data_IF_393303501399
#
_entry.id   IF_393303501399
#
_cell.length_a   1.000
_cell.length_b   1.000
_cell.length_c   1.000
_cell.angle_alpha   90.00
_cell.angle_beta   90.00
_cell.angle_gamma   90.00
#
_symmetry.space_group_name_H-M   'P 1'
#
loop_
_entity.id
_entity.type
_entity.pdbx_description
1 polymer ?
#
# COMPACT_ATOMS: atom_id res chain seq x y z
N UNK A 1 13.20 -5.26 0.22
CA UNK A 1 12.18 -5.44 0.68
C UNK A 1 11.16 -5.82 -1.32
N UNK A 2 9.93 -5.30 -1.02
CA UNK A 2 9.20 -4.89 -2.63
C UNK A 2 9.60 -3.86 -2.58
N UNK A 3 9.10 -3.38 -3.81
CA UNK A 3 9.13 -2.04 -4.12
C UNK A 3 8.06 -1.26 -3.76
N UNK A 4 7.60 -0.06 -3.89
CA UNK A 4 6.32 0.79 -3.29
C UNK A 4 5.66 1.03 -4.89
N UNK A 5 5.98 0.99 -6.05
CA UNK A 5 5.47 0.86 -7.16
C UNK A 5 5.89 -0.54 -8.02
N UNK A 6 4.80 -1.36 -8.07
CA UNK A 6 4.87 -2.65 -8.73
C UNK A 6 5.40 -2.28 -10.50
N UNK A 7 6.85 -2.86 -10.59
CA UNK A 7 7.09 -2.92 -12.25
C UNK A 7 6.43 -3.99 -12.99
N UNK A 8 5.20 -3.32 -13.84
CA UNK A 8 4.54 -4.21 -14.61
C UNK A 8 5.25 -4.28 -16.34
N UNK A 9 5.57 -5.27 -17.04
CA UNK A 9 6.03 -5.93 -18.26
C UNK A 9 4.80 -5.55 -18.67
N UNK A 10 4.43 -5.98 -20.40
CA UNK A 10 3.18 -6.13 -21.39
C UNK A 10 4.04 -6.50 -22.36
N UNK A 11 3.16 -7.50 -22.81
CA UNK A 11 4.24 -7.90 -24.49
C UNK A 11 3.04 -7.18 -26.28
N UNK A 12 3.74 -6.99 -26.76
CA UNK A 12 3.30 -6.40 -27.90
C UNK A 12 2.32 -7.44 -28.67
N UNK A 13 2.28 -8.73 -28.15
CA UNK A 13 1.58 -9.67 -29.38
C UNK A 13 0.14 -9.28 -28.92
N UNK A 14 -0.83 -9.05 -30.15
CA UNK A 14 -2.06 -8.99 -30.22
C UNK A 14 -2.41 -10.43 -30.11
N UNK A 15 -3.14 -10.59 -29.14
CA UNK A 15 -3.81 -11.51 -28.56
C UNK A 15 -5.15 -11.04 -28.70
N UNK A 16 -6.02 -11.47 -28.39
CA UNK A 16 -8.01 -12.19 -28.55
C UNK A 16 -8.11 -12.57 -27.43
N UNK A 17 -8.12 -11.94 -25.93
CA UNK A 17 -8.47 -12.51 -25.18
C UNK A 17 -10.43 -12.21 -24.59
N UNK A 18 -10.89 -13.40 -24.53
CA UNK A 18 -12.34 -13.29 -24.06
C UNK A 18 -12.33 -13.68 -22.85
N UNK A 19 -13.02 -12.86 -22.16
CA UNK A 19 -13.37 -13.53 -20.22
C UNK A 19 -14.58 -13.57 -20.24
N UNK A 20 -14.87 -15.08 -19.55
CA UNK A 20 -15.72 -15.90 -19.56
C UNK A 20 -17.16 -15.24 -19.11
N UNK A 21 -18.49 -15.44 -19.55
CA UNK A 21 -19.35 -14.64 -19.11
C UNK A 21 -19.91 -14.91 -17.15
N UNK A 22 -19.92 -13.79 -17.24
CA UNK A 22 -20.31 -13.94 -15.23
C UNK A 22 -18.72 -14.12 -14.39
N UNK A 23 -17.70 -13.88 -15.04
CA UNK A 23 -16.36 -13.85 -14.49
C UNK A 23 -16.19 -12.45 -13.93
N UNK A 24 -15.94 -11.83 -12.56
CA UNK A 24 -15.36 -11.15 -12.27
C UNK A 24 -14.26 -10.28 -12.83
N UNK A 25 -14.06 -9.12 -12.53
CA UNK A 25 -12.94 -8.55 -13.00
C UNK A 25 -13.07 -6.93 -13.29
N UNK A 26 -11.87 -6.45 -12.51
CA UNK A 26 -11.60 -4.79 -11.99
C UNK A 26 -11.04 -4.17 -13.65
N UNK A 27 -11.58 -3.03 -13.79
CA UNK A 27 -11.09 -2.45 -15.08
C UNK A 27 -10.73 -1.12 -14.43
N UNK A 28 -8.72 -0.90 -14.75
CA UNK A 28 -8.72 0.76 -14.42
C UNK A 28 -8.72 1.05 -16.06
N UNK A 29 -9.04 2.57 -15.69
CA UNK A 29 -8.47 3.73 -17.03
C UNK A 29 -7.30 4.00 -16.09
N UNK A 30 -6.68 4.32 -17.36
CA UNK A 30 -5.26 4.81 -17.12
C UNK A 30 -5.10 6.26 -17.39
N UNK A 31 -4.61 7.09 -16.49
CA UNK A 31 -4.40 8.47 -16.62
C UNK A 31 -3.77 9.12 -18.32
N UNK A 32 -4.10 9.63 -19.29
CA UNK A 32 -4.13 9.71 -20.25
C UNK A 32 -3.00 10.58 -20.50
N UNK A 33 -2.49 11.73 -19.50
CA UNK A 33 -1.62 12.38 -20.14
C UNK A 33 -0.03 11.86 -19.93
N UNK A 34 -0.16 11.25 -18.87
CA UNK A 34 0.93 10.36 -18.68
C UNK A 34 1.48 9.13 -19.20
N UNK A 35 0.33 8.48 -20.01
CA UNK A 35 0.52 7.29 -20.35
C UNK A 35 0.28 7.24 -22.27
N UNK A 36 0.29 8.80 -23.39
CA UNK A 36 -0.03 9.36 -24.06
C UNK A 36 0.82 8.44 -25.21
N UNK A 37 2.12 8.05 -25.14
CA UNK A 37 3.27 7.31 -26.46
C UNK A 37 2.49 5.95 -25.59
N UNK A 38 2.10 5.29 -24.58
CA UNK A 38 1.13 3.98 -24.71
C UNK A 38 0.14 3.38 -25.05
N UNK A 39 -0.40 4.83 -25.47
CA UNK A 39 -1.91 4.82 -25.99
C UNK A 39 -1.64 5.00 -26.98
N UNK A 40 -0.99 6.45 -27.94
CA UNK A 40 -0.73 5.99 -28.81
C UNK A 40 0.01 4.78 -29.71
N UNK A 41 0.80 4.08 -29.11
CA UNK A 41 1.62 2.72 -29.65
C UNK A 41 0.98 1.49 -29.56
N UNK A 42 0.06 1.64 -28.78
CA UNK A 42 -1.29 0.44 -28.94
C UNK A 42 -2.20 0.55 -30.26
N UNK A 43 -2.46 2.14 -30.88
CA UNK A 43 -3.37 2.17 -31.40
C UNK A 43 -2.45 2.68 -33.13
N UNK A 44 -1.32 2.33 -32.69
CA UNK A 44 -0.33 2.39 -34.43
C UNK A 44 -0.24 0.84 -34.28
N UNK A 45 -0.46 -0.52 -33.76
CA UNK A 45 -0.67 -1.93 -34.26
C UNK A 45 -2.32 -2.42 -34.23
N UNK A 46 -3.09 -1.79 -34.41
CA UNK A 46 -4.52 -1.77 -35.53
C UNK A 46 -4.39 -2.74 -36.15
N UNK A 47 -4.92 -4.11 -36.74
CA UNK A 47 -4.48 -5.15 -37.63
C UNK A 47 -5.76 -5.28 -38.08
N UNK A 48 -5.58 -4.51 -39.67
CA UNK A 48 -6.99 -4.31 -40.20
C UNK A 48 -7.21 -5.77 -40.29
N UNK A 49 -9.07 -6.03 -40.45
CA UNK A 49 -10.07 -7.09 -39.79
C UNK A 49 -9.70 -7.43 -38.09
N UNK A 50 -8.92 -7.07 -37.62
CA UNK A 50 -9.29 -7.99 -35.99
C UNK A 50 -9.51 -6.05 -35.58
N UNK A 51 -11.19 -6.28 -35.05
CA UNK A 51 -11.89 -5.30 -34.42
C UNK A 51 -10.91 -4.33 -33.11
N UNK A 52 -10.80 -2.78 -33.28
CA UNK A 52 -10.22 -2.51 -31.91
C UNK A 52 -10.46 -2.64 -30.83
N UNK A 53 -11.72 -3.34 -30.68
CA UNK A 53 -12.17 -4.14 -29.15
C UNK A 53 -11.51 -5.21 -28.86
N UNK A 54 -11.20 -5.86 -30.15
CA UNK A 54 -10.67 -7.33 -29.55
C UNK A 54 -9.11 -7.25 -29.41
N UNK A 55 -8.13 -6.36 -29.92
CA UNK A 55 -6.91 -6.37 -29.56
C UNK A 55 -6.77 -6.15 -28.33
N UNK A 56 -5.88 -6.72 -27.89
CA UNK A 56 -5.36 -6.75 -26.16
C UNK A 56 -3.83 -6.81 -26.06
N UNK A 57 -3.18 -6.42 -25.18
CA UNK A 57 -1.59 -6.63 -24.51
C UNK A 57 -1.81 -6.90 -23.55
N UNK A 58 -1.24 -8.72 -23.30
CA UNK A 58 -0.87 -9.08 -22.09
C UNK A 58 -0.02 -8.66 -20.97
N UNK A 59 0.03 -8.04 -20.03
CA UNK A 59 0.07 -7.33 -18.59
C UNK A 59 0.63 -8.63 -18.00
N UNK A 60 1.89 -9.05 -17.65
CA UNK A 60 2.75 -9.72 -16.06
C UNK A 60 3.35 -8.77 -15.14
N UNK A 61 3.73 -9.23 -13.96
CA UNK A 61 4.42 -8.37 -12.98
C UNK A 61 5.95 -9.18 -13.30
N UNK A 62 6.90 -8.23 -13.33
CA UNK A 62 8.37 -8.31 -13.61
C UNK A 62 8.95 -9.31 -12.58
N UNK A 63 9.42 -10.45 -13.05
CA UNK A 63 9.80 -11.69 -12.46
C UNK A 63 8.87 -12.38 -11.60
N UNK A 64 7.70 -11.92 -12.14
CA UNK A 64 6.40 -13.14 -11.78
C UNK A 64 6.78 -14.84 -11.96
N UNK A 65 7.73 -14.96 -13.27
CA UNK A 65 7.50 -16.36 -13.63
C UNK A 65 8.20 -17.22 -12.51
N UNK A 66 7.12 -18.55 -12.77
CA UNK A 66 7.79 -19.51 -11.57
C UNK A 66 8.97 -19.83 -11.95
N UNK A 67 10.04 -20.21 -11.47
CA UNK A 67 11.68 -20.41 -11.61
C UNK A 67 12.15 -22.03 -11.70
N UNK A 68 10.85 -22.90 -12.61
CA UNK A 68 10.66 -24.01 -12.67
C UNK A 68 9.75 -24.39 -13.73
N UNK A 69 9.32 -23.44 -14.61
CA UNK A 69 7.96 -24.23 -15.11
C UNK A 69 7.85 -23.25 -16.59
N UNK A 70 8.53 -21.88 -17.08
CA UNK A 70 8.07 -20.98 -17.78
C UNK A 70 9.07 -20.21 -18.56
N UNK A 71 9.79 -20.04 -19.36
CA UNK A 71 10.23 -19.12 -20.11
C UNK A 71 9.59 -17.56 -20.05
N UNK A 72 8.04 -17.80 -20.55
CA UNK A 72 7.25 -16.47 -20.33
C UNK A 72 6.52 -16.70 -19.30
N UNK A 73 6.19 -15.36 -18.65
CA UNK A 73 5.87 -14.60 -17.58
C UNK A 73 4.51 -14.77 -17.61
N UNK A 74 3.84 -15.28 -16.27
CA UNK A 74 2.59 -16.03 -15.78
C UNK A 74 1.72 -14.28 -16.12
N UNK A 75 1.04 -14.03 -16.86
CA UNK A 75 0.32 -12.61 -17.15
C UNK A 75 -1.37 -12.40 -15.76
N UNK A 76 -1.46 -11.46 -15.23
CA UNK A 76 -2.87 -11.07 -14.46
C UNK A 76 -3.54 -10.18 -15.21
N UNK A 77 -3.25 -10.05 -16.28
CA UNK A 77 -4.24 -9.28 -17.09
C UNK A 77 -4.05 -8.65 -18.63
N UNK A 78 -4.82 -7.66 -18.96
CA UNK A 78 -4.27 -6.86 -20.05
C UNK A 78 -4.22 -5.60 -20.69
N UNK A 79 -3.51 -5.02 -21.35
CA UNK A 79 -4.45 -3.61 -21.89
C UNK A 79 -4.83 -3.29 -23.04
N UNK A 80 -5.87 -2.09 -23.38
CA UNK A 80 -6.77 -2.62 -24.32
C UNK A 80 -6.84 -0.88 -24.51
N UNK A 81 -6.65 -0.23 -25.64
CA UNK A 81 -7.25 1.18 -26.23
C UNK A 81 -8.75 1.52 -25.75
N UNK A 82 -8.93 2.24 -25.28
CA UNK A 82 -10.31 3.05 -25.04
C UNK A 82 -10.76 3.36 -26.24
N UNK A 83 -12.16 3.94 -26.51
CA UNK A 83 -12.86 4.57 -27.62
C UNK A 83 -11.97 6.40 -27.41
N UNK A 84 -12.21 6.97 -26.37
CA UNK A 84 -11.84 8.34 -25.77
C UNK A 84 -9.54 8.82 -26.49
N UNK A 85 -9.34 7.53 -26.68
CA UNK A 85 -8.11 7.63 -26.78
C UNK A 85 -7.17 7.64 -25.86
N UNK A 86 -7.50 6.91 -24.56
CA UNK A 86 -6.70 6.71 -23.64
C UNK A 86 -6.44 4.89 -23.39
N UNK A 87 -6.17 4.51 -22.28
CA UNK A 87 -5.77 2.84 -22.33
C UNK A 87 -6.49 2.50 -20.63
N UNK A 88 -6.79 1.20 -21.43
CA UNK A 88 -7.57 0.32 -19.99
C UNK A 88 -6.45 -0.47 -19.50
N UNK A 89 -6.50 -1.08 -18.25
CA UNK A 89 -5.83 -2.23 -17.70
C UNK A 89 -7.12 -3.19 -16.98
N UNK A 90 -6.86 -4.03 -17.62
CA UNK A 90 -8.17 -5.15 -17.42
C UNK A 90 -7.72 -6.00 -16.86
N UNK A 91 -7.54 -6.27 -15.10
CA UNK A 91 -7.15 -7.07 -13.88
C UNK A 91 -7.38 -8.46 -13.98
N UNK A 92 -6.81 -9.69 -13.88
CA UNK A 92 -7.81 -10.90 -13.99
C UNK A 92 -6.89 -11.23 -12.66
N UNK A 93 -7.47 -13.18 -12.80
CA UNK A 93 -6.15 -13.65 -12.15
C UNK A 93 -5.06 -13.98 -12.59
N UNK A 94 -4.08 -14.25 -11.55
CA UNK A 94 -2.77 -14.81 -11.94
C UNK A 94 -3.09 -15.93 -12.84
N UNK A 95 -2.19 -15.95 -14.36
CA UNK A 95 -2.50 -16.95 -15.51
C UNK A 95 -3.61 -17.55 -15.73
N UNK A 96 -4.51 -15.97 -15.71
CA UNK A 96 -5.77 -16.18 -16.77
C UNK A 96 -5.90 -16.93 -17.64
N UNK A 97 -5.30 -16.73 -18.58
CA UNK A 97 -5.52 -17.77 -20.26
C UNK A 97 -5.85 -19.19 -19.84
N UNK A 98 -4.99 -20.06 -18.73
CA UNK A 98 -4.68 -21.13 -18.63
C UNK A 98 -5.88 -21.27 -17.91
N UNK A 99 -6.32 -20.49 -16.86
CA UNK A 99 -7.66 -20.57 -15.97
C UNK A 99 -9.19 -20.36 -17.05
N UNK A 100 -9.09 -19.75 -17.97
CA UNK A 100 -10.10 -19.33 -18.75
C UNK A 100 -10.58 -20.65 -19.57
N UNK A 101 -9.38 -21.42 -20.45
CA UNK A 101 -9.65 -22.76 -20.90
C UNK A 101 -10.67 -23.54 -19.80
N UNK A 102 -9.82 -23.59 -18.58
CA UNK A 102 -10.55 -24.54 -17.98
C UNK A 102 -11.68 -24.39 -16.87
N UNK A 103 -12.36 -22.91 -17.04
CA UNK A 103 -13.72 -22.72 -17.38
C UNK A 103 -14.10 -23.36 -17.88
N UNK A 104 -14.11 -23.01 -19.12
CA UNK A 104 -14.86 -23.46 -20.55
C UNK A 104 -14.79 -25.07 -20.80
N UNK A 105 -13.82 -25.61 -20.61
CA UNK A 105 -13.58 -26.94 -20.26
C UNK A 105 -14.71 -27.66 -20.08
N UNK A 106 -15.02 -27.13 -18.38
CA UNK A 106 -15.63 -27.42 -17.27
C UNK A 106 -17.42 -26.82 -17.80
N UNK A 107 -17.47 -25.67 -18.00
CA UNK A 107 -18.99 -25.29 -18.85
C UNK A 107 -19.20 -26.64 -19.83
N UNK A 108 -18.60 -26.72 -20.45
CA UNK A 108 -19.14 -27.79 -21.93
C UNK A 108 -19.05 -28.97 -21.49
N UNK A 109 -19.24 -29.42 -19.78
CA UNK A 109 -19.39 -30.79 -19.57
C UNK A 109 -21.01 -30.76 -18.79
N UNK A 110 -21.57 -31.40 -19.35
CA UNK A 110 -23.30 -31.41 -19.49
C UNK A 110 -23.77 -32.15 -17.90
N UNK A 111 -23.09 -32.63 -17.16
CA UNK A 111 -23.26 -33.44 -16.53
C UNK A 111 -22.35 -33.25 -14.63
N UNK A 112 -22.33 -31.49 -15.02
CA UNK A 112 -21.47 -30.91 -13.94
C UNK A 112 -20.21 -32.06 -12.85
N UNK A 113 -20.07 -32.92 -13.01
CA UNK A 113 -19.22 -33.76 -12.46
C UNK A 113 -17.74 -33.45 -13.20
N UNK A 114 -16.59 -32.91 -13.01
CA UNK A 114 -15.67 -32.29 -13.49
C UNK A 114 -15.08 -33.69 -13.62
N UNK A 115 -14.77 -33.93 -14.80
CA UNK A 115 -13.82 -35.03 -14.85
C UNK A 115 -12.34 -35.43 -14.52
N UNK A 116 -11.99 -36.94 -14.07
CA UNK A 116 -10.90 -36.91 -12.81
C UNK A 116 -9.07 -36.31 -13.74
N UNK A 117 -9.48 -36.06 -15.24
CA UNK A 117 -8.53 -35.26 -15.85
C UNK A 117 -8.41 -33.92 -15.58
N UNK A 118 -9.82 -33.14 -16.04
CA UNK A 118 -10.07 -32.16 -15.93
C UNK A 118 -9.38 -31.58 -14.37
N UNK A 119 -9.92 -32.47 -13.24
CA UNK A 119 -9.89 -32.01 -11.53
C UNK A 119 -8.10 -31.99 -11.14
N UNK A 120 -7.28 -33.15 -11.94
CA UNK A 120 -5.73 -33.07 -12.25
C UNK A 120 -5.67 -31.55 -12.93
N UNK A 121 -5.79 -30.99 -13.96
CA UNK A 121 -5.41 -29.80 -14.89
C UNK A 121 -5.37 -28.94 -13.61
N UNK A 122 -7.00 -28.73 -12.98
CA UNK A 122 -7.11 -27.86 -12.10
C UNK A 122 -6.88 -27.64 -10.68
N UNK A 123 -6.58 -28.81 -9.89
CA UNK A 123 -5.14 -28.89 -8.84
C UNK A 123 -3.75 -28.23 -9.21
N UNK A 124 -3.80 -28.99 -10.49
CA UNK A 124 -2.02 -28.11 -11.04
C UNK A 124 -2.30 -26.85 -11.77
N UNK A 125 -2.83 -26.64 -11.54
CA UNK A 125 -3.52 -24.64 -11.69
C UNK A 125 -3.34 -24.16 -10.27
N UNK A 126 -4.14 -24.78 -9.63
CA UNK A 126 -3.94 -23.74 -8.64
C UNK A 126 -2.61 -24.32 -7.06
N UNK A 127 -1.94 -25.22 -7.66
CA UNK A 127 -0.51 -25.16 -6.81
C UNK A 127 0.33 -24.40 -8.01
N UNK A 128 -0.01 -24.01 -8.33
CA UNK A 128 1.36 -22.97 -9.04
C UNK A 128 0.36 -21.30 -8.87
N UNK A 129 -0.61 -21.39 -8.23
CA UNK A 129 -1.40 -19.81 -7.94
C UNK A 129 -0.62 -19.62 -6.16
N UNK A 130 0.04 -18.52 -6.07
CA UNK A 130 0.27 -17.85 -4.78
C UNK A 130 -0.58 -17.94 -3.67
N UNK A 131 -0.04 -18.24 -2.87
CA UNK A 131 -1.20 -18.79 -1.22
C UNK A 131 -2.24 -17.53 -0.73
N UNK A 132 -1.57 -16.51 -0.85
CA UNK A 132 -1.99 -15.18 -0.81
C UNK A 132 -3.63 -14.51 -1.52
N UNK A 133 -3.66 -14.70 -2.99
CA UNK A 133 -4.99 -14.98 -3.55
C UNK A 133 -5.73 -15.93 -3.06
N UNK A 134 -5.70 -16.75 -2.65
CA UNK A 134 -6.50 -18.04 -2.48
C UNK A 134 -8.02 -17.42 -1.66
N UNK A 135 -7.95 -16.64 -0.55
CA UNK A 135 -9.25 -15.96 -0.47
C UNK A 135 -9.92 -15.47 -1.17
N UNK A 136 -9.82 -14.74 -2.21
CA UNK A 136 -10.13 -13.84 -3.62
C UNK A 136 -10.84 -15.46 -4.34
N UNK A 137 -9.84 -16.06 -4.94
CA UNK A 137 -10.37 -17.48 -5.61
C UNK A 137 -11.38 -18.48 -5.34
N UNK A 138 -11.38 -18.33 -4.02
CA UNK A 138 -12.67 -19.15 -3.52
C UNK A 138 -13.65 -18.51 -3.62
N UNK A 139 -13.79 -16.92 -2.89
CA UNK A 139 -14.99 -16.82 -3.32
C UNK A 139 -15.65 -16.61 -5.03
N UNK A 140 -14.40 -16.11 -6.07
CA UNK A 140 -14.75 -15.88 -7.25
C UNK A 140 -15.45 -18.12 -7.99
N UNK A 141 -14.89 -18.60 -7.38
CA UNK A 141 -15.29 -19.72 -7.53
C UNK A 141 -16.68 -20.80 -6.94
N UNK A 142 -17.18 -19.84 -5.74
CA UNK A 142 -18.27 -20.30 -5.39
C UNK A 142 -19.25 -19.65 -6.04
N UNK A 143 -19.13 -18.10 -6.52
CA UNK A 143 -20.00 -17.34 -7.82
C UNK A 143 -19.97 -18.00 -9.07
N UNK A 144 -19.22 -18.90 -9.79
CA UNK A 144 -18.92 -19.84 -10.79
C UNK A 144 -19.75 -21.18 -10.30
N UNK A 145 -19.89 -21.35 -9.25
CA UNK A 145 -21.02 -23.05 -9.04
C UNK A 145 -19.35 -23.80 -9.18
N UNK A 146 -18.29 -23.44 -9.00
CA UNK A 146 -17.14 -24.27 -8.22
C UNK A 146 -16.32 -24.46 -7.71
N UNK A 147 -17.28 -23.68 -6.56
CA UNK A 147 -16.89 -23.73 -4.94
C UNK A 147 -16.55 -24.91 -4.50
N UNK A 148 -17.19 -26.18 -4.75
CA UNK A 148 -17.02 -27.57 -4.55
C UNK A 148 -15.91 -28.27 -5.01
N UNK A 149 -15.55 -27.81 -6.30
CA UNK A 149 -14.19 -28.61 -6.48
C UNK A 149 -12.47 -27.54 -5.58
N UNK A 150 -12.88 -26.34 -5.42
CA UNK A 150 -11.56 -26.05 -4.74
C UNK A 150 -11.41 -26.68 -3.47
N UNK A 151 -10.03 -27.32 -3.43
CA UNK A 151 -9.45 -27.76 -1.93
C UNK A 151 -9.63 -26.90 -0.39
N UNK A 152 -9.69 -27.43 0.58
CA UNK A 152 -10.17 -27.03 1.76
C UNK A 152 -8.69 -26.02 2.06
N UNK A 153 -7.82 -26.85 1.90
CA UNK A 153 -6.21 -25.62 2.30
C UNK A 153 -5.89 -24.59 1.81
N UNK A 154 -6.47 -24.71 0.12
CA UNK A 154 -6.07 -23.84 -0.68
C UNK A 154 -5.81 -22.28 -0.68
N UNK A 155 -4.99 -21.90 -0.41
CA UNK A 155 -4.85 -20.26 0.25
C UNK A 155 -4.48 -20.36 1.71
N UNK A 156 -4.74 -21.08 2.84
CA UNK A 156 -4.28 -21.20 3.69
C UNK A 156 -2.85 -20.26 3.87
N UNK A 157 -1.85 -19.37 4.80
CA UNK A 157 -1.16 -18.71 4.42
C UNK A 157 -0.70 -18.81 6.60
N UNK A 158 0.40 -19.22 6.76
CA UNK A 158 0.93 -19.01 8.24
C UNK A 158 0.82 -17.93 9.20
N UNK A 159 -0.50 -18.32 10.06
CA UNK A 159 -1.13 -17.23 10.58
C UNK A 159 -0.53 -16.62 11.48
N UNK A 160 0.29 -17.76 12.59
CA UNK A 160 1.10 -17.42 13.83
C UNK A 160 1.85 -15.94 13.36
N UNK A 161 3.18 -16.18 12.31
CA UNK A 161 3.85 -14.88 12.12
C UNK A 161 3.16 -13.23 11.45
N UNK A 162 2.40 -13.47 10.82
CA UNK A 162 1.17 -12.72 10.64
C UNK A 162 0.81 -11.94 12.01
N UNK A 163 -0.07 -12.60 12.81
CA UNK A 163 -0.48 -11.94 14.07
C UNK A 163 0.36 -11.50 14.71
N UNK A 164 1.70 -12.23 15.05
CA UNK A 164 3.10 -11.75 15.88
C UNK A 164 3.50 -10.26 15.06
N UNK A 165 3.25 -10.17 14.28
CA UNK A 165 3.76 -8.90 13.57
C UNK A 165 2.84 -7.94 13.51
N UNK A 166 1.36 -7.73 13.12
CA UNK A 166 0.09 -7.02 13.65
C UNK A 166 0.23 -6.19 15.12
N UNK A 167 0.17 -7.63 16.11
CA UNK A 167 0.53 -7.53 17.65
C UNK A 167 1.92 -6.29 17.76
N UNK A 168 2.56 -6.49 17.21
CA UNK A 168 4.11 -5.61 17.31
C UNK A 168 3.87 -3.63 16.91
N UNK A 169 3.17 -3.98 15.95
CA UNK A 169 2.45 -3.08 14.89
C UNK A 169 1.46 -2.45 15.28
N UNK A 170 0.38 -3.26 16.39
CA UNK A 170 -0.29 -2.02 17.22
C UNK A 170 0.09 -1.55 18.42
N UNK A 171 1.30 -2.40 18.78
CA UNK A 171 1.73 -1.55 20.39
C UNK A 171 3.16 -0.63 19.57
N UNK A 172 3.39 -0.26 18.74
CA UNK A 172 4.25 0.28 18.31
C UNK A 172 3.33 1.84 17.86
N UNK A 173 2.40 1.23 17.14
CA UNK A 173 1.61 3.11 16.57
C UNK A 173 0.53 2.72 18.03
N UNK A 174 0.22 2.18 19.30
CA UNK A 174 -0.32 3.15 20.47
C UNK A 174 0.82 4.12 21.03
N UNK A 175 2.15 3.22 21.05
CA UNK A 175 3.41 4.15 21.93
C UNK A 175 3.39 5.29 21.16
N UNK A 176 3.32 5.01 19.38
CA UNK A 176 3.58 6.68 18.40
C UNK A 176 2.66 7.62 19.04
N UNK A 177 1.62 7.32 19.08
CA UNK A 177 0.34 7.90 19.21
C UNK A 177 0.25 8.44 20.75
N UNK A 178 0.87 7.80 22.08
CA UNK A 178 0.95 8.39 23.17
C UNK A 178 1.69 9.37 23.42
N UNK A 179 2.96 9.27 22.31
CA UNK A 179 4.42 10.23 22.39
C UNK A 179 4.44 11.62 21.45
N UNK A 180 3.25 10.89 20.90
CA UNK A 180 2.73 12.08 19.66
C UNK A 180 1.68 13.24 20.21
N UNK A 181 1.10 12.55 21.17
CA UNK A 181 -0.42 13.17 22.00
C UNK A 181 0.20 13.63 22.75
N UNK A 182 1.26 13.32 23.50
CA UNK A 182 1.49 14.17 25.50
C UNK A 182 1.83 15.78 24.93
N UNK A 183 1.72 16.36 25.36
CA UNK A 183 2.45 17.92 25.84
C UNK A 183 3.60 18.31 26.31
N UNK A 184 4.64 18.68 25.88
CA UNK A 184 5.68 18.70 26.07
C UNK A 184 6.26 18.94 27.67
N UNK A 185 5.23 19.66 28.28
CA UNK A 185 5.14 19.94 29.98
C UNK A 185 5.36 18.72 30.70
N UNK A 186 4.83 17.50 30.28
CA UNK A 186 4.78 16.13 31.29
C UNK A 186 6.28 15.53 32.03
N UNK A 187 7.36 15.89 30.88
CA UNK A 187 9.05 15.51 31.32
C UNK A 187 8.96 16.00 32.01
N UNK A 188 8.63 17.01 32.38
CA UNK A 188 9.68 18.13 33.36
C UNK A 188 8.85 17.73 35.47
N UNK A 189 7.37 17.36 35.31
CA UNK A 189 6.76 17.62 36.42
C UNK A 189 7.53 16.39 37.36
N UNK A 190 7.99 15.36 37.62
CA UNK A 190 8.86 14.74 38.60
C UNK A 190 9.94 15.37 38.79
N UNK A 191 10.62 16.05 39.21
CA UNK A 191 11.71 16.98 39.87
C UNK A 191 11.67 18.19 40.56
N UNK A 192 9.96 17.92 40.36
CA UNK A 192 9.39 18.99 41.19
C UNK A 192 9.79 19.21 42.61
N UNK A 193 10.64 18.54 43.48
CA UNK A 193 11.25 18.99 44.21
C UNK A 193 12.33 20.52 44.50
N UNK A 194 11.87 21.35 45.27
CA UNK A 194 12.49 22.44 44.90
C UNK A 194 14.21 22.32 45.00
N UNK A 195 14.78 21.93 44.32
CA UNK A 195 16.38 21.67 44.17
C UNK A 195 17.09 22.90 44.37
N UNK A 196 18.11 22.92 45.76
CA UNK A 196 18.52 24.25 45.94
C UNK A 196 19.59 24.79 44.78
N UNK A 197 19.30 25.99 44.38
CA UNK A 197 20.57 26.84 44.00
C UNK A 197 21.74 26.23 44.48
N UNK A 198 23.07 25.95 43.49
CA UNK A 198 24.03 25.58 44.01
C UNK A 198 24.89 26.74 44.36
N UNK A 199 25.15 26.67 45.71
CA UNK A 199 26.23 27.71 46.68
C UNK A 199 27.34 28.13 46.20
N UNK A 200 28.36 27.32 45.37
CA UNK A 200 29.16 27.40 44.91
C UNK A 200 29.24 26.78 43.21
N UNK A 201 29.65 27.57 42.22
CA UNK A 201 29.83 27.16 40.70
C UNK A 201 30.55 25.47 40.84
N UNK A 202 31.87 25.79 41.65
CA UNK A 202 32.59 24.04 41.66
C UNK A 202 31.94 23.16 41.40
N UNK A 203 31.09 23.18 42.09
CA UNK A 203 30.21 21.85 42.75
C UNK A 203 28.98 21.27 42.04
N UNK A 204 29.02 21.99 40.83
CA UNK A 204 28.10 21.53 39.45
C UNK A 204 28.88 20.32 38.99
N UNK A 205 28.58 19.20 38.91
CA UNK A 205 29.11 17.92 38.04
C UNK A 205 28.66 18.43 36.52
N UNK A 206 29.52 18.08 35.23
CA UNK A 206 29.66 18.64 33.93
C UNK A 206 28.62 18.37 32.90
N UNK A 207 27.39 17.01 33.63
CA UNK A 207 26.70 16.59 32.98
C UNK A 207 25.60 17.33 33.68
N UNK A 208 25.08 18.51 34.83
CA UNK A 208 24.26 19.43 35.31
C UNK A 208 24.52 20.70 34.60
N UNK A 209 25.25 20.90 33.96
CA UNK A 209 26.15 22.43 34.26
C UNK A 209 24.77 23.28 33.48
N UNK A 210 24.03 22.65 32.06
CA UNK A 210 23.36 23.48 31.79
C UNK A 210 21.88 23.57 32.32
N UNK A 211 21.92 22.32 33.04
CA UNK A 211 19.88 22.91 34.08
C UNK A 211 20.69 24.11 35.31
N UNK A 212 22.00 24.01 35.61
CA UNK A 212 22.01 24.48 36.66
C UNK A 212 22.14 25.93 36.46
N UNK A 213 23.07 26.44 35.58
CA UNK A 213 23.12 27.74 34.57
C UNK A 213 21.18 28.14 34.40
N UNK A 214 21.06 27.52 33.75
CA UNK A 214 19.45 27.84 33.60
C UNK A 214 18.72 27.97 35.05
N UNK A 215 18.57 27.14 35.77
CA UNK A 215 17.59 27.28 37.46
C UNK A 215 18.64 28.93 38.21
N UNK A 216 19.96 29.27 37.99
CA UNK A 216 20.56 30.24 38.18
C UNK A 216 20.43 31.55 38.13
N UNK A 217 20.39 30.84 36.43
CA UNK A 217 19.54 32.80 35.46
C UNK A 217 18.53 32.77 35.95
N UNK A 218 17.18 31.51 36.31
CA UNK A 218 15.95 32.02 36.46
C UNK A 218 15.84 32.47 37.51
N UNK A 219 16.25 32.01 38.99
CA UNK A 219 16.80 33.04 40.21
C UNK A 219 17.48 34.39 40.04
N UNK A 220 18.07 34.40 39.31
CA UNK A 220 18.96 36.04 39.17
C UNK A 220 17.48 36.87 38.59
N UNK A 221 16.81 36.00 37.54
CA UNK A 221 15.47 37.25 36.85
C UNK A 221 14.49 37.52 37.97
N UNK A 222 14.31 36.01 38.68
CA UNK A 222 13.44 36.61 40.02
C UNK A 222 13.62 38.19 40.87
N UNK A 223 15.10 37.57 41.36
CA UNK A 223 15.77 38.99 42.67
C UNK A 223 15.80 40.17 41.99
N UNK A 224 15.84 40.03 40.56
CA UNK A 224 16.03 42.06 39.91
C UNK A 224 14.88 42.37 39.59
N UNK A 225 13.95 41.84 39.28
CA UNK A 225 12.47 42.56 39.22
C UNK A 225 12.65 42.98 38.11
N UNK A 226 12.67 42.45 36.93
CA UNK A 226 12.15 43.03 35.28
C UNK A 226 11.30 44.62 35.35
N UNK A 227 12.52 45.68 35.38
CA UNK A 227 11.95 46.14 33.72
C UNK A 227 12.84 45.40 32.90
N UNK A 228 12.94 45.92 31.60
CA UNK A 228 13.07 46.56 30.52
C UNK A 228 12.06 46.00 29.24
N UNK A 229 11.23 47.00 28.25
CA UNK A 229 10.91 45.83 27.34
C UNK A 229 11.26 46.20 25.73
N UNK A 230 11.06 44.73 25.51
CA UNK A 230 11.37 45.04 23.55
C UNK A 230 12.39 45.24 22.98
N UNK A 231 13.44 44.65 22.75
CA UNK A 231 14.61 44.87 21.55
C UNK A 231 15.25 43.59 21.01
N UNK A 232 15.65 43.94 19.85
CA UNK A 232 15.84 42.56 18.92
C UNK A 232 17.13 42.96 18.91
N UNK A 233 17.56 41.19 18.86
CA UNK A 233 19.24 41.07 17.56
C UNK A 233 19.18 39.45 17.87
N UNK A 234 18.81 38.19 16.73
CA UNK A 234 19.09 38.27 15.36
C UNK A 234 20.54 38.59 15.09
N UNK A 235 21.36 37.21 15.10
CA UNK A 235 21.20 36.48 14.09
C UNK A 235 22.28 35.34 13.85
N UNK A 236 21.87 34.16 13.64
CA UNK A 236 20.64 33.12 12.70
C UNK A 236 20.12 32.19 13.92
N UNK A 237 19.45 30.80 13.64
CA UNK A 237 18.86 30.41 12.39
C UNK A 237 19.42 28.94 12.69
N UNK A 238 18.71 27.79 12.10
CA UNK A 238 17.55 27.38 11.07
C UNK A 238 16.49 26.34 11.36
N UNK A 239 15.43 26.65 11.84
CA UNK A 239 14.31 25.69 10.76
C UNK A 239 13.02 26.29 10.59
N UNK A 240 12.23 25.90 9.95
CA UNK A 240 10.59 26.29 9.73
C UNK A 240 9.46 26.54 9.78
N UNK A 241 8.83 27.28 9.24
CA UNK A 241 7.52 27.25 8.64
C UNK A 241 5.71 27.26 9.97
N UNK A 242 5.02 28.50 9.90
CA UNK A 242 3.87 28.44 9.94
C UNK A 242 3.39 29.50 9.16
N UNK A 243 2.09 28.66 8.33
CA UNK A 243 1.18 29.71 7.79
C UNK A 243 -0.28 29.69 8.78
N UNK A 244 -0.45 31.13 8.57
CA UNK A 244 -1.67 31.75 9.36
C UNK A 244 -2.86 30.86 8.57
N UNK A 245 -4.38 30.73 9.66
CA UNK A 245 -4.42 31.67 10.57
C UNK A 245 -5.81 32.00 11.05
N UNK A 246 -6.60 32.42 12.22
CA UNK A 246 -8.33 32.42 12.19
C UNK A 246 -8.45 31.55 13.57
N UNK A 247 -9.18 32.58 14.79
CA UNK A 247 -9.77 32.33 15.48
C UNK A 247 -11.14 32.28 15.70
N UNK A 248 -11.81 31.42 15.65
CA UNK A 248 -13.27 31.41 15.52
C UNK A 248 -14.38 31.56 16.97
N UNK A 249 -14.86 32.49 17.32
CA UNK A 249 -15.62 32.76 18.55
C UNK A 249 -17.36 32.20 18.44
N UNK A 250 -17.33 31.20 18.91
CA UNK A 250 -18.54 30.78 18.90
C UNK A 250 -19.71 31.90 20.23
N UNK A 251 -20.71 32.44 19.14
CA UNK A 251 -21.52 33.09 20.19
C UNK A 251 -22.78 32.13 20.06
N UNK A 252 -23.19 31.84 21.58
CA UNK A 252 -24.20 31.03 22.02
C UNK A 252 -24.01 31.10 23.70
N UNK A 253 -24.11 32.17 24.48
CA UNK A 253 -24.17 32.39 25.94
C UNK A 253 -24.66 33.10 26.40
N UNK A 254 -26.21 34.03 25.81
CA UNK A 254 -26.79 35.20 26.69
C UNK A 254 -28.00 34.06 27.60
#
# INVERSE_FOLDING_TARGET
GRPCQPLLCYTRQTESIVIPAGFPFDKYELQQEEHQPLAQLIASTVVPGIGRNVQCWPVCVRGSQRRDRSDRAAPFGFLRGNTSGGVTLYVLPFNFPHLFTLIEEFRKQPNAAASPSWMNKFKEYLSGVPCYYGKCYKEVFKHLGMGHLTPSNFGVTPSGINQHVEKIKAMAKKEYDILFNQPASVVTSNVAAERPLPTNAFDVPRNELHSRWTDLWNGFLKEVGHPIGKGKAEVYGSLTRKPDGEVSVPIAAM
#
